data_IF_820754759446
#
_entry.id   IF_820754759446
#
_cell.length_a   1.000
_cell.length_b   1.000
_cell.length_c   1.000
_cell.angle_alpha   90.00
_cell.angle_beta   90.00
_cell.angle_gamma   90.00
#
_symmetry.space_group_name_H-M   'P 1'
#
loop_
_entity.id
_entity.type
_entity.pdbx_description
1 polymer ?
#
# COMPACT_ATOMS: atom_id res chain seq x y z
N UNK A 1 37.95 10.26 -1.47
CA UNK A 1 37.26 9.42 -2.29
C UNK A 1 37.74 7.75 -2.31
N UNK A 2 38.58 7.56 -1.49
CA UNK A 2 38.64 6.11 -1.80
C UNK A 2 37.69 5.73 -0.27
N UNK A 3 36.84 6.32 0.43
CA UNK A 3 35.91 5.69 1.07
C UNK A 3 34.34 6.40 0.69
N UNK A 4 34.20 6.81 -0.72
CA UNK A 4 32.41 6.95 -1.11
C UNK A 4 33.13 5.54 -2.20
N UNK A 5 33.96 5.24 -2.70
CA UNK A 5 34.48 4.06 -3.26
C UNK A 5 33.93 2.43 -2.37
N UNK A 6 34.64 2.79 -1.39
CA UNK A 6 34.12 1.25 -0.35
C UNK A 6 32.58 1.18 -0.18
N UNK A 7 32.11 2.34 0.04
CA UNK A 7 30.65 2.44 0.33
C UNK A 7 29.98 2.01 -0.61
N UNK A 8 29.73 2.64 -2.04
CA UNK A 8 29.35 1.98 -3.27
C UNK A 8 29.68 0.32 -3.07
N UNK A 9 31.08 -0.10 -3.27
CA UNK A 9 31.58 -1.41 -2.89
C UNK A 9 30.83 -2.47 -2.13
N UNK A 10 30.58 -1.81 -0.91
CA UNK A 10 29.49 -2.80 0.31
C UNK A 10 28.22 -2.50 -0.25
N UNK A 11 27.56 -1.40 -0.82
CA UNK A 11 26.31 -1.52 -1.00
C UNK A 11 25.97 -2.43 -2.51
N UNK A 12 27.16 -2.37 -2.97
CA UNK A 12 26.89 -3.89 -4.55
C UNK A 12 26.92 -5.13 -3.89
N UNK A 13 27.53 -5.36 -2.92
CA UNK A 13 28.03 -6.55 -2.19
C UNK A 13 27.08 -7.12 -1.19
N UNK A 14 26.73 -6.49 -0.94
CA UNK A 14 25.00 -6.20 -0.38
C UNK A 14 23.28 -6.79 -1.31
N UNK A 15 24.04 -6.68 -2.90
CA UNK A 15 22.58 -7.02 -3.41
C UNK A 15 21.48 -5.77 -3.71
N UNK A 16 22.38 -4.57 -3.40
CA UNK A 16 21.49 -3.27 -3.53
C UNK A 16 21.43 -2.79 -5.14
N UNK A 17 20.05 -2.52 -5.84
CA UNK A 17 20.01 -2.44 -7.14
C UNK A 17 21.06 -1.37 -7.33
N UNK A 18 21.96 -1.49 -8.44
CA UNK A 18 22.77 -0.33 -8.62
C UNK A 18 22.16 1.12 -9.20
N UNK A 19 20.87 1.51 -9.19
CA UNK A 19 19.39 2.37 -9.45
C UNK A 19 19.79 3.30 -8.16
N UNK A 20 19.95 2.62 -6.80
CA UNK A 20 19.88 3.12 -5.65
C UNK A 20 21.51 3.72 -5.11
N UNK A 21 22.50 3.02 -5.55
CA UNK A 21 23.91 3.13 -5.31
C UNK A 21 24.02 4.56 -6.48
N UNK A 22 24.39 4.78 -7.48
CA UNK A 22 24.18 5.73 -8.71
C UNK A 22 23.24 7.05 -7.37
N UNK A 23 22.28 6.54 -6.84
CA UNK A 23 22.07 7.97 -6.07
C UNK A 23 22.36 8.20 -5.26
N UNK A 24 22.99 7.21 -4.50
CA UNK A 24 23.67 7.30 -3.24
C UNK A 24 25.00 7.99 -3.86
N UNK A 25 25.67 7.51 -4.45
CA UNK A 25 26.79 8.57 -5.30
C UNK A 25 26.68 10.14 -5.82
N UNK A 26 25.56 10.22 -6.25
CA UNK A 26 25.13 11.32 -6.72
C UNK A 26 24.98 12.38 -5.67
N UNK A 27 23.51 11.80 -4.61
CA UNK A 27 24.03 12.73 -3.61
C UNK A 27 25.45 13.34 -2.88
N UNK A 28 26.12 12.15 -2.50
CA UNK A 28 27.38 12.39 -1.99
C UNK A 28 28.32 13.70 -2.84
N UNK A 29 27.77 13.84 -4.23
CA UNK A 29 28.39 14.12 -5.26
C UNK A 29 28.15 16.16 -5.43
N UNK A 30 26.78 15.92 -4.82
CA UNK A 30 25.83 17.10 -5.82
C UNK A 30 24.49 16.88 -4.78
N UNK A 31 24.58 17.65 -3.49
CA UNK A 31 23.64 17.27 -2.26
C UNK A 31 22.56 17.93 -2.67
N UNK A 32 22.32 19.14 -3.59
CA UNK A 32 20.94 19.43 -3.61
C UNK A 32 20.26 19.13 -4.97
N UNK A 33 21.01 18.50 -5.71
CA UNK A 33 20.38 17.43 -6.84
C UNK A 33 19.96 15.77 -6.41
N UNK A 34 20.11 15.52 -5.09
CA UNK A 34 20.18 14.06 -4.66
C UNK A 34 18.37 14.49 -4.10
N UNK A 35 18.57 15.88 -3.37
CA UNK A 35 17.09 16.04 -2.39
C UNK A 35 15.88 15.75 -3.72
N UNK A 36 16.32 16.91 -4.70
CA UNK A 36 15.37 17.18 -5.82
C UNK A 36 14.62 15.68 -6.37
N UNK A 37 15.55 14.73 -6.42
CA UNK A 37 15.56 13.66 -7.26
C UNK A 37 14.22 12.42 -6.22
N UNK A 38 14.99 12.64 -4.94
CA UNK A 38 14.33 12.16 -4.03
C UNK A 38 13.14 12.41 -3.62
N UNK A 39 12.80 14.02 -3.43
CA UNK A 39 11.41 14.45 -3.80
C UNK A 39 10.57 14.20 -4.74
N UNK A 40 10.87 14.35 -5.46
CA UNK A 40 9.98 14.06 -6.87
C UNK A 40 9.66 12.44 -6.96
N UNK A 41 10.76 11.67 -6.42
CA UNK A 41 10.18 10.02 -6.53
C UNK A 41 9.27 10.03 -5.49
N UNK A 42 9.42 10.48 -4.25
CA UNK A 42 8.39 10.06 -3.35
C UNK A 42 7.19 10.89 -3.52
N UNK A 43 6.94 12.28 -3.78
CA UNK A 43 5.54 12.42 -4.47
C UNK A 43 4.64 11.71 -5.72
N UNK A 44 5.78 11.72 -6.65
CA UNK A 44 5.44 10.19 -7.76
C UNK A 44 5.44 9.00 -7.26
N UNK A 45 5.80 8.67 -5.66
CA UNK A 45 5.41 7.33 -5.24
C UNK A 45 4.04 7.71 -4.52
N UNK A 46 3.69 8.91 -3.69
CA UNK A 46 2.61 8.74 -3.34
C UNK A 46 1.63 8.99 -3.78
N UNK A 47 1.72 9.87 -5.38
CA UNK A 47 0.85 9.75 -6.35
C UNK A 47 0.02 8.68 -6.77
N UNK A 48 0.77 8.05 -7.24
CA UNK A 48 0.78 6.17 -7.62
C UNK A 48 0.10 5.79 -6.55
N UNK A 49 -0.09 6.01 -5.24
CA UNK A 49 -0.49 5.30 -4.05
C UNK A 49 -1.93 5.95 -4.15
N UNK A 50 -2.01 7.06 -4.48
CA UNK A 50 -3.38 7.36 -4.06
C UNK A 50 -4.22 7.01 -5.20
N UNK A 51 -3.77 6.56 -6.20
CA UNK A 51 -4.60 6.40 -7.78
C UNK A 51 -4.76 5.04 -7.88
N UNK A 52 -4.22 3.88 -7.12
CA UNK A 52 -4.61 2.47 -7.01
C UNK A 52 -6.21 2.27 -6.07
N UNK A 53 -7.00 2.64 -7.14
CA UNK A 53 -8.44 1.88 -6.99
C UNK A 53 -9.18 1.12 -6.21
N UNK A 54 -10.13 1.18 -6.03
CA UNK A 54 -11.27 -0.26 -5.38
C UNK A 54 -10.27 -0.81 -4.30
N UNK A 55 -10.41 -0.21 -3.10
CA UNK A 55 -10.07 -0.61 -1.79
C UNK A 55 -11.08 -1.88 -1.13
N UNK A 56 -10.83 -2.48 -0.53
CA UNK A 56 -12.03 -3.44 0.10
C UNK A 56 -13.13 -2.65 0.68
N UNK A 57 -12.49 -1.20 0.85
CA UNK A 57 -14.14 -0.47 1.61
C UNK A 57 -15.01 -0.08 0.49
N UNK A 58 -14.60 0.08 -0.50
CA UNK A 58 -15.57 -0.31 -1.88
C UNK A 58 -16.52 -0.73 -1.97
N UNK A 59 -15.61 -2.16 -1.92
CA UNK A 59 -16.07 -3.44 -2.35
C UNK A 59 -17.35 -3.70 -1.15
N UNK A 60 -17.16 -3.25 0.21
CA UNK A 60 -17.82 -3.65 0.99
C UNK A 60 -18.94 -2.60 1.19
N UNK A 61 -18.95 -1.27 0.84
CA UNK A 61 -20.12 -0.53 0.78
C UNK A 61 -21.49 -0.58 -0.44
N UNK A 62 -20.30 -1.39 -1.57
CA UNK A 62 -21.37 -2.27 -2.72
C UNK A 62 -22.06 -3.68 -1.92
N UNK A 63 -21.59 -4.33 -1.25
CA UNK A 63 -22.51 -5.17 -0.86
C UNK A 63 -23.03 -5.09 0.40
N UNK A 64 -23.07 -3.88 1.28
CA UNK A 64 -23.82 -3.46 2.22
C UNK A 64 -25.20 -2.92 1.21
N UNK A 65 -24.99 -1.63 0.01
CA UNK A 65 -25.89 -1.18 -0.45
C UNK A 65 -26.96 -2.58 -1.39
N UNK A 66 -26.71 -3.33 -1.78
CA UNK A 66 -26.88 -4.76 -2.17
C UNK A 66 -27.61 -5.43 -1.08
N UNK A 67 -27.59 -5.34 0.32
CA UNK A 67 -28.43 -5.90 1.50
C UNK A 67 -29.08 -4.86 1.81
N UNK A 68 -29.39 -3.72 1.61
CA UNK A 68 -29.94 -2.81 1.79
C UNK A 68 -31.16 -2.22 1.29
N UNK A 69 -30.98 -2.84 -0.54
CA UNK A 69 -32.19 -2.59 -1.52
C UNK A 69 -32.42 -4.05 -0.91
N UNK A 70 -32.30 -4.79 -0.96
CA UNK A 70 -32.90 -6.30 -0.45
C UNK A 70 -34.06 -6.15 0.72
N UNK A 71 -33.19 -6.07 1.75
CA UNK A 71 -33.78 -5.83 3.02
C UNK A 71 -35.22 -4.64 2.41
N UNK A 72 -35.03 -3.77 1.89
CA UNK A 72 -35.98 -3.18 1.10
C UNK A 72 -37.51 -3.47 0.25
N UNK A 73 -37.24 -4.99 0.00
CA UNK A 73 -37.69 -6.12 -0.81
C UNK A 73 -37.80 -6.15 -1.98
N UNK A 74 -36.41 -5.28 -2.67
CA UNK A 74 -36.54 -5.45 -4.02
C UNK A 74 -35.55 -6.66 -4.43
N UNK A 75 -35.83 -7.47 -5.78
CA UNK A 75 -35.48 -8.52 -6.04
C UNK A 75 -33.88 -8.56 -6.20
N UNK A 76 -33.02 -9.45 -6.04
CA UNK A 76 -31.33 -9.99 -5.86
C UNK A 76 -31.35 -9.04 -6.86
N UNK A 77 -31.30 -9.22 -8.27
CA UNK A 77 -31.30 -8.84 -9.68
C UNK A 77 -31.39 -7.12 -10.01
N UNK A 78 -32.31 -6.54 -8.99
CA UNK A 78 -32.31 -5.11 -9.41
C UNK A 78 -31.65 -4.62 -8.20
N UNK A 79 -31.41 -5.49 -6.54
CA UNK A 79 -30.82 -4.46 -5.69
C UNK A 79 -28.97 -4.84 -6.54
N UNK A 80 -28.86 -5.45 -7.28
CA UNK A 80 -27.41 -5.24 -7.93
C UNK A 80 -26.73 -4.05 -8.68
N UNK A 81 -28.35 -3.85 -9.74
CA UNK A 81 -28.37 -2.45 -9.91
C UNK A 81 -28.79 -1.17 -9.03
N UNK A 82 -29.41 -1.13 -8.60
CA UNK A 82 -29.49 -0.15 -7.54
C UNK A 82 -28.55 -0.06 -6.44
N UNK A 83 -27.62 -0.83 -5.80
CA UNK A 83 -26.65 -0.57 -5.42
C UNK A 83 -24.90 0.05 -6.73
N UNK A 84 -25.16 -0.55 -7.88
CA UNK A 84 -24.33 0.00 -7.83
C UNK A 84 -24.42 1.55 -8.65
N UNK A 85 -25.45 1.89 -8.42
CA UNK A 85 -25.25 3.54 -8.45
C UNK A 85 -25.06 3.98 -7.28
N UNK A 86 -24.97 3.46 -5.96
CA UNK A 86 -24.59 4.54 -5.26
C UNK A 86 -23.24 3.75 -4.68
N UNK A 87 -22.49 3.12 -5.81
CA UNK A 87 -21.11 3.10 -5.54
C UNK A 87 -20.40 2.81 -6.98
N UNK A 88 -19.93 4.38 -7.07
CA UNK A 88 -20.00 4.75 -8.84
C UNK A 88 -18.30 4.31 -8.95
N UNK A 89 -17.46 4.44 -8.10
CA UNK A 89 -15.88 3.56 -8.21
C UNK A 89 -16.32 2.54 -9.02
N UNK A 90 -16.44 1.75 -8.36
CA UNK A 90 -16.69 -0.01 -9.37
C UNK A 90 -17.25 -0.44 -10.74
N UNK A 91 -16.24 -0.28 -11.70
CA UNK A 91 -16.79 -0.72 -12.88
C UNK A 91 -17.90 -2.02 -13.30
N UNK A 92 -18.69 -2.04 -12.41
CA UNK A 92 -19.85 -2.82 -12.60
C UNK A 92 -20.70 -3.18 -14.06
N UNK A 93 -20.23 -2.40 -14.72
CA UNK A 93 -21.34 -2.29 -16.44
C UNK A 93 -21.25 -4.06 -17.04
N UNK A 94 -20.53 -4.59 -17.06
CA UNK A 94 -20.90 -6.05 -17.08
C UNK A 94 -21.82 -6.67 -16.96
N UNK A 95 -21.59 -6.75 -15.45
CA UNK A 95 -22.67 -7.56 -14.21
C UNK A 95 -24.06 -6.95 -14.94
N UNK A 96 -23.55 -5.56 -14.41
CA UNK A 96 -25.33 -4.69 -14.93
C UNK A 96 -26.11 -5.63 -15.82
N UNK A 97 -25.53 -5.03 -17.26
CA UNK A 97 -25.46 -5.11 -18.58
C UNK A 97 -26.23 -7.26 -18.64
N UNK A 98 -25.64 -8.00 -17.88
CA UNK A 98 -25.70 -9.29 -17.63
C UNK A 98 -27.13 -9.53 -16.49
N UNK A 99 -27.41 -8.37 -15.72
CA UNK A 99 -28.67 -8.63 -14.71
C UNK A 99 -29.82 -8.24 -16.01
N UNK A 100 -29.22 -7.12 -16.42
CA UNK A 100 -30.64 -6.50 -17.20
C UNK A 100 -30.49 -7.14 -18.17
N UNK A 101 -30.25 -8.12 -18.97
CA UNK A 101 -30.39 -8.97 -19.93
C UNK A 101 -30.80 -9.99 -19.21
N UNK A 102 -31.03 -10.09 -18.40
CA UNK A 102 -32.22 -11.55 -17.74
C UNK A 102 -31.43 -12.57 -17.56
N UNK A 103 -29.95 -12.28 -17.79
CA UNK A 103 -28.78 -13.83 -17.73
C UNK A 103 -29.31 -14.87 -16.58
N UNK A 104 -29.21 -16.03 -16.37
CA UNK A 104 -28.95 -16.65 -14.80
C UNK A 104 -28.39 -15.98 -13.88
N UNK A 105 -28.85 -16.35 -12.84
CA UNK A 105 -28.18 -15.43 -11.68
C UNK A 105 -26.68 -16.13 -11.49
N UNK A 106 -26.21 -17.46 -11.81
CA UNK A 106 -25.11 -18.14 -11.59
C UNK A 106 -24.12 -17.05 -12.57
N UNK A 107 -24.75 -16.65 -13.77
CA UNK A 107 -23.82 -15.89 -14.57
C UNK A 107 -23.12 -14.55 -14.43
N UNK A 108 -24.72 -14.20 -13.64
CA UNK A 108 -24.32 -12.62 -13.05
C UNK A 108 -23.25 -12.50 -11.63
N UNK A 109 -23.69 -13.27 -11.05
CA UNK A 109 -22.63 -14.10 -9.95
C UNK A 109 -21.35 -14.21 -10.00
N UNK A 110 -21.34 -14.63 -11.73
CA UNK A 110 -19.56 -15.32 -11.87
C UNK A 110 -19.23 -13.90 -12.14
N UNK A 111 -19.83 -12.78 -13.06
CA UNK A 111 -19.06 -11.87 -13.79
C UNK A 111 -19.01 -10.89 -12.57
N UNK A 112 -20.06 -10.95 -11.25
CA UNK A 112 -19.56 -10.16 -9.79
C UNK A 112 -18.27 -10.59 -9.64
N UNK A 113 -17.86 -12.03 -9.29
CA UNK A 113 -16.85 -12.43 -9.00
C UNK A 113 -15.67 -11.75 -9.11
N UNK A 114 -15.63 -11.67 -10.70
CA UNK A 114 -14.39 -10.77 -11.74
C UNK A 114 -14.04 -9.56 -11.28
N UNK A 115 -14.97 -8.76 -11.03
CA UNK A 115 -15.30 -7.55 -10.67
C UNK A 115 -14.60 -6.76 -9.55
N UNK A 116 -15.25 -7.51 -8.26
CA UNK A 116 -14.79 -7.34 -6.83
C UNK A 116 -13.19 -8.40 -6.64
N UNK A 117 -12.27 -7.83 -6.85
CA UNK A 117 -11.40 -8.82 -6.64
C UNK A 117 -11.01 -9.30 -5.26
N UNK A 118 -11.51 -8.51 -4.40
CA UNK A 118 -11.53 -9.52 -2.65
C UNK A 118 -12.46 -10.37 -1.88
N UNK A 119 -13.84 -9.65 -2.15
CA UNK A 119 -14.91 -10.01 -1.75
C UNK A 119 -15.95 -10.82 -3.07
N UNK A 120 -15.49 -10.67 -4.05
CA UNK A 120 -16.52 -11.42 -5.29
C UNK A 120 -16.62 -12.47 -4.96
N UNK A 121 -15.61 -13.36 -4.92
CA UNK A 121 -15.96 -15.26 -4.73
C UNK A 121 -16.99 -15.30 -3.72
N UNK A 122 -17.33 -14.35 -2.48
CA UNK A 122 -17.66 -14.23 -1.21
C UNK A 122 -19.16 -14.02 -1.91
N UNK A 123 -19.59 -12.82 -2.38
CA UNK A 123 -20.45 -12.34 -3.25
C UNK A 123 -21.36 -13.20 -4.07
N UNK A 124 -20.63 -14.41 -4.84
CA UNK A 124 -20.66 -15.28 -5.77
C UNK A 124 -21.06 -16.35 -5.11
N UNK A 125 -20.92 -17.14 -4.28
CA UNK A 125 -21.35 -17.94 -3.03
C UNK A 125 -22.57 -17.26 -2.35
N UNK A 126 -23.13 -15.88 -2.00
CA UNK A 126 -23.70 -15.88 -1.29
C UNK A 126 -24.99 -15.81 -2.43
N UNK A 127 -24.44 -15.63 -3.45
CA UNK A 127 -25.97 -15.48 -4.60
C UNK A 127 -26.28 -17.46 -4.81
N UNK A 128 -25.30 -18.26 -4.71
CA UNK A 128 -25.63 -19.70 -5.01
C UNK A 128 -26.10 -19.79 -3.36
N UNK A 129 -26.14 -19.73 -2.47
CA UNK A 129 -26.45 -19.97 -1.51
C UNK A 129 -27.80 -19.95 -1.39
N UNK A 130 -28.20 -18.07 -1.76
CA UNK A 130 -29.37 -17.87 -1.49
C UNK A 130 -30.60 -18.26 -2.87
N UNK A 131 -29.75 -19.03 -3.77
CA UNK A 131 -30.38 -19.60 -4.65
C UNK A 131 -30.51 -21.48 -4.25
N UNK A 132 -29.99 -21.75 -3.39
CA UNK A 132 -29.95 -23.26 -3.25
C UNK A 132 -30.89 -23.30 -2.20
N UNK A 133 -31.26 -22.57 -1.05
CA UNK A 133 -31.73 -22.57 0.38
C UNK A 133 -32.92 -22.29 0.07
N UNK A 134 -33.15 -21.31 -0.86
CA UNK A 134 -34.63 -20.46 -0.26
C UNK A 134 -34.27 -19.75 0.44
N UNK A 135 -32.97 -19.68 1.47
CA UNK A 135 -33.07 -18.22 2.32
C UNK A 135 -32.84 -17.00 1.81
N UNK A 136 -33.51 -16.02 2.54
CA UNK A 136 -34.14 -14.86 1.79
C UNK A 136 -32.47 -13.73 1.95
N UNK A 137 -32.34 -14.36 0.63
CA UNK A 137 -31.16 -13.00 0.26
C UNK A 137 -30.51 -11.95 1.29
N UNK A 138 -31.59 -11.17 0.89
CA UNK A 138 -31.03 -9.94 2.27
C UNK A 138 -30.50 -10.21 3.40
N UNK A 139 -30.77 -11.86 4.10
CA UNK A 139 -29.87 -12.20 5.82
C UNK A 139 -28.32 -12.12 4.91
N UNK A 140 -28.20 -13.04 4.22
CA UNK A 140 -27.25 -13.78 3.33
C UNK A 140 -25.98 -12.75 2.69
N UNK A 141 -26.91 -11.67 2.24
CA UNK A 141 -26.18 -10.41 2.37
C UNK A 141 -25.79 -9.24 3.36
N UNK A 142 -26.79 -9.10 4.06
CA UNK A 142 -26.27 -8.56 5.62
C UNK A 142 -24.86 -9.52 6.32
N UNK A 143 -25.15 -10.36 6.32
CA UNK A 143 -24.14 -11.32 6.96
C UNK A 143 -22.58 -11.16 6.21
N UNK A 144 -23.02 -11.15 4.98
CA UNK A 144 -21.33 -10.83 3.67
C UNK A 144 -21.11 -9.12 4.29
N UNK A 145 -22.12 -8.15 3.92
CA UNK A 145 -22.14 -6.95 4.07
C UNK A 145 -21.24 -6.72 5.80
N UNK A 146 -21.52 -7.18 6.65
CA UNK A 146 -21.42 -7.24 8.22
C UNK A 146 -19.48 -7.72 8.18
N UNK A 147 -19.55 -9.38 7.21
CA UNK A 147 -17.82 -9.92 7.38
C UNK A 147 -17.16 -8.95 6.48
N UNK A 148 -17.53 -8.19 5.72
CA UNK A 148 -16.50 -7.40 4.83
C UNK A 148 -16.42 -5.88 5.49
N UNK A 149 -17.07 -5.46 6.56
CA UNK A 149 -17.10 -4.41 7.26
C UNK A 149 -15.60 -4.82 8.37
N UNK A 150 -15.68 -5.96 8.81
CA UNK A 150 -14.85 -6.56 9.54
C UNK A 150 -13.37 -6.63 8.90
N UNK A 151 -13.36 -6.89 7.60
CA UNK A 151 -12.17 -6.95 6.77
C UNK A 151 -11.36 -5.91 6.90
N UNK A 152 -12.29 -4.55 6.28
CA UNK A 152 -11.99 -3.06 6.22
C UNK A 152 -11.62 -2.48 7.55
N UNK A 153 -11.96 -2.91 8.86
CA UNK A 153 -11.61 -2.91 10.17
C UNK A 153 -10.18 -2.83 10.45
N UNK A 154 -10.33 -4.25 10.16
CA UNK A 154 -9.07 -5.28 10.25
C UNK A 154 -7.52 -4.69 9.51
N UNK A 155 -8.42 -4.65 7.76
CA UNK A 155 -7.27 -3.95 7.18
C UNK A 155 -6.73 -2.71 7.40
N UNK A 156 -7.92 -1.76 8.16
CA UNK A 156 -7.12 -0.38 8.54
C UNK A 156 -6.43 -0.47 9.87
N UNK A 157 -6.92 -1.22 11.06
CA UNK A 157 -5.89 -1.77 12.18
C UNK A 157 -4.42 -1.97 11.36
N UNK A 158 -4.54 -2.94 11.20
CA UNK A 158 -3.26 -3.49 10.37
C UNK A 158 -2.20 -2.34 9.48
N UNK A 159 -2.95 -1.40 8.63
CA UNK A 159 -2.47 -0.15 8.16
C UNK A 159 -1.83 1.01 9.24
N UNK A 160 -2.71 1.32 10.02
CA UNK A 160 -2.33 1.65 11.16
C UNK A 160 -1.42 1.95 12.07
N UNK A 161 -1.20 0.56 12.27
CA UNK A 161 -0.23 -0.43 13.30
C UNK A 161 1.51 -0.46 12.43
N UNK A 162 0.98 -0.86 11.36
CA UNK A 162 2.19 -0.99 10.49
C UNK A 162 2.80 0.96 9.82
N UNK A 163 1.75 1.71 9.84
CA UNK A 163 1.85 2.87 9.35
C UNK A 163 2.97 3.62 10.89
N UNK A 164 2.76 3.27 11.71
CA UNK A 164 2.87 3.62 13.13
C UNK A 164 4.58 3.06 13.50
N UNK A 165 4.77 1.84 12.92
CA UNK A 165 5.97 0.97 13.10
C UNK A 165 7.05 1.97 12.13
N UNK A 166 6.56 2.10 10.56
CA UNK A 166 7.51 2.47 9.64
C UNK A 166 8.13 4.05 10.52
N UNK A 167 7.05 4.70 10.65
CA UNK A 167 7.22 6.27 11.28
C UNK A 167 8.20 5.82 11.99
N UNK A 168 7.88 4.98 13.34
CA UNK A 168 9.19 5.02 14.58
C UNK A 168 10.11 4.74 13.73
N UNK A 169 10.02 3.30 12.98
CA UNK A 169 11.45 2.92 12.35
C UNK A 169 12.72 3.98 10.91
N UNK A 170 11.39 5.04 10.53
CA UNK A 170 12.17 5.86 9.86
C UNK A 170 12.40 7.37 10.94
N UNK A 171 12.18 7.54 12.07
CA UNK A 171 12.09 8.33 12.91
C UNK A 171 13.83 8.01 13.40
N UNK A 172 13.78 6.57 13.98
CA UNK A 172 15.21 6.34 14.62
C UNK A 172 16.75 5.99 13.58
N UNK A 173 15.65 6.34 12.25
CA UNK A 173 16.97 5.90 10.90
C UNK A 173 17.29 7.22 10.70
N UNK A 174 16.37 8.13 10.89
CA UNK A 174 16.57 9.58 10.31
C UNK A 174 17.09 10.21 11.35
N UNK A 175 16.78 10.09 12.47
CA UNK A 175 17.53 10.76 13.65
C UNK A 175 18.85 11.00 13.75
N UNK A 176 19.46 10.13 13.07
CA UNK A 176 21.44 10.66 13.53
C UNK A 176 21.82 11.15 11.74
N UNK A 177 21.32 11.57 11.50
CA UNK A 177 21.64 12.61 9.72
C UNK A 177 21.66 13.94 10.26
N UNK A 178 20.49 14.22 10.75
CA UNK A 178 20.84 15.49 11.30
C UNK A 178 21.70 16.41 12.14
N UNK A 179 21.74 15.28 13.37
CA UNK A 179 23.15 15.68 13.85
C UNK A 179 24.71 15.01 13.58
N UNK A 180 24.68 14.43 12.55
CA UNK A 180 25.77 14.25 11.59
C UNK A 180 25.90 15.23 11.08
N UNK A 181 24.87 16.19 10.02
CA UNK A 181 25.24 17.36 9.16
C UNK A 181 25.26 17.93 10.01
N UNK A 182 24.78 18.07 11.35
CA UNK A 182 24.80 19.51 12.17
C UNK A 182 26.33 19.40 13.03
N UNK A 183 26.83 18.22 13.47
CA UNK A 183 28.65 17.86 13.74
C UNK A 183 29.37 18.44 12.28
N UNK A 184 29.01 17.73 11.05
CA UNK A 184 29.91 18.06 9.97
C UNK A 184 29.83 19.95 9.42
N UNK A 185 28.75 20.36 10.23
CA UNK A 185 28.77 21.57 9.56
C UNK A 185 29.27 22.83 10.66
N UNK A 186 29.65 22.34 12.09
CA UNK A 186 30.22 22.89 12.94
C UNK A 186 31.74 22.27 13.13
N UNK A 187 32.09 21.20 12.77
CA UNK A 187 33.44 20.28 12.23
C UNK A 187 33.83 21.00 10.82
N UNK A 188 33.34 21.64 10.16
CA UNK A 188 33.65 22.28 9.44
C UNK A 188 35.05 23.08 9.93
N UNK A 189 34.78 23.96 11.15
CA UNK A 189 36.40 24.27 11.95
C UNK A 189 37.77 23.58 12.40
N UNK A 190 37.50 22.34 12.18
CA UNK A 190 38.54 20.91 12.91
C UNK A 190 38.93 20.29 11.23
N UNK A 191 39.21 21.18 9.94
CA UNK A 191 39.20 20.73 8.57
C UNK A 191 40.51 19.87 8.65
N UNK A 192 41.62 19.54 9.53
CA UNK A 192 42.91 19.20 9.43
C UNK A 192 42.97 17.69 10.15
N UNK A 193 42.16 17.63 10.84
CA UNK A 193 42.25 16.08 11.69
C UNK A 193 42.22 14.34 11.38
N UNK A 194 42.67 14.02 11.05
CA UNK A 194 42.32 12.71 10.22
C UNK A 194 41.99 11.76 11.27
N UNK A 195 41.47 11.87 12.28
CA UNK A 195 41.43 10.75 13.53
C UNK A 195 39.41 11.38 13.29
N UNK A 196 39.38 12.77 12.96
CA UNK A 196 37.90 13.22 13.65
C UNK A 196 37.38 12.90 11.84
N UNK A 197 38.30 13.08 10.88
CA UNK A 197 37.47 12.28 9.24
C UNK A 197 36.60 10.79 9.26
N UNK A 198 37.96 9.97 9.77
CA UNK A 198 37.86 8.35 10.38
C UNK A 198 36.78 8.18 11.54
N UNK A 199 36.43 8.64 12.31
CA UNK A 199 35.61 8.76 13.30
C UNK A 199 34.07 9.32 12.43
N UNK A 200 33.88 10.01 11.87
CA UNK A 200 32.73 10.92 10.97
C UNK A 200 32.35 9.58 10.02
N UNK A 201 33.41 9.38 9.33
CA UNK A 201 33.71 8.15 8.27
C UNK A 201 32.85 6.95 9.12
N UNK A 202 33.22 6.11 10.06
CA UNK A 202 32.71 5.25 10.66
C UNK A 202 31.72 5.06 11.14
N UNK A 203 31.00 6.62 11.66
CA UNK A 203 29.47 7.20 11.67
C UNK A 203 28.44 6.53 10.55
N UNK A 204 29.30 7.41 9.48
CA UNK A 204 27.82 7.35 8.13
C UNK A 204 28.22 6.08 7.81
N UNK A 205 29.25 4.88 7.76
CA UNK A 205 28.83 4.12 7.13
C UNK A 205 28.10 2.90 8.41
N UNK A 206 28.14 3.70 9.54
CA UNK A 206 26.80 2.56 10.52
C UNK A 206 26.01 2.97 10.13
N UNK A 207 25.17 4.01 10.20
CA UNK A 207 24.23 4.38 9.65
C UNK A 207 23.72 3.95 8.62
N UNK A 208 24.71 3.70 7.20
CA UNK A 208 24.14 3.68 6.30
C UNK A 208 24.05 2.02 6.02
N UNK A 209 24.55 1.10 7.07
CA UNK A 209 24.29 0.27 7.35
C UNK A 209 23.19 -0.39 8.20
N UNK A 210 22.81 0.82 9.12
CA UNK A 210 21.12 0.78 9.94
C UNK A 210 20.50 0.86 9.00
N UNK A 211 20.56 1.82 8.14
CA UNK A 211 19.36 2.02 7.01
C UNK A 211 19.15 0.95 5.89
N UNK A 212 20.51 -0.07 5.52
CA UNK A 212 20.12 -0.77 5.00
C UNK A 212 19.66 -2.27 5.70
N UNK A 213 19.83 -2.61 6.60
CA UNK A 213 18.75 -3.57 7.86
C UNK A 213 17.65 -3.24 7.75
N UNK A 214 17.29 -1.99 7.73
CA UNK A 214 15.76 -2.02 8.01
C UNK A 214 14.94 -2.28 6.68
N UNK A 215 15.98 -1.47 5.68
CA UNK A 215 15.04 -2.31 4.10
C UNK A 215 15.58 -3.43 3.78
N UNK A 216 16.09 -4.08 4.58
CA UNK A 216 15.81 -5.61 4.56
C UNK A 216 14.88 -5.99 5.20
N UNK A 217 14.69 -6.10 6.05
CA UNK A 217 13.89 -6.10 6.87
C UNK A 217 12.34 -5.98 6.28
N UNK A 218 12.18 -4.95 5.74
CA UNK A 218 10.34 -4.20 5.49
C UNK A 218 10.26 -4.93 4.02
N UNK A 219 11.09 -5.39 3.28
CA UNK A 219 11.70 -6.53 2.22
C UNK A 219 11.03 -7.69 1.94
N UNK A 220 11.46 -8.16 3.38
CA UNK A 220 11.19 -9.93 3.97
C UNK A 220 10.09 -9.73 4.13
N UNK A 221 9.06 -9.03 4.74
CA UNK A 221 7.73 -8.84 5.26
C UNK A 221 6.34 -8.62 3.69
N UNK A 222 6.59 -8.48 2.48
CA UNK A 222 6.12 -8.02 1.64
C UNK A 222 5.87 -9.89 0.98
#
# INVERSE_FOLDING_TARGET
MLLIGLACALLVALGVPYRHVALVGLSLAHPGLGLAAGGVGLARHLHRHRTRTSGPAVEARYLRAVADELRGGAALRWAFVDAAARVPELDLRPVLRAAAAGLPMEEVAARLRDRLPRLGPLAASAVAVAGLTGAPAAAVFDALGAHADDLVSLEREIRTQTGQARLSAAVVALAPAPLALWSLLRVGAVVGDPLVAGIVGVGVLLELAGVAVIALMVRRFR
#
